data_IF_307786548347
#
_entry.id   IF_307786548347
#
_cell.length_a   1.000
_cell.length_b   1.000
_cell.length_c   1.000
_cell.angle_alpha   90.00
_cell.angle_beta   90.00
_cell.angle_gamma   90.00
#
_symmetry.space_group_name_H-M   'P 1'
#
loop_
_entity.id
_entity.type
_entity.pdbx_description
1 polymer ?
#
# COMPACT_ATOMS: atom_id res chain seq x y z
N UNK A 1 -4.81 1.06 30.93
CA UNK A 1 -3.27 0.93 30.20
C UNK A 1 -3.24 2.54 29.51
N UNK A 2 -1.88 2.89 29.90
CA UNK A 2 -1.38 3.95 29.67
C UNK A 2 -1.94 4.39 27.73
N UNK A 3 -2.21 5.45 27.39
CA UNK A 3 -2.38 5.49 26.33
C UNK A 3 -1.47 4.91 24.79
N UNK A 4 -0.04 5.38 25.67
CA UNK A 4 0.91 5.38 25.07
C UNK A 4 1.58 3.48 24.34
N UNK A 5 0.76 2.45 25.10
CA UNK A 5 0.80 1.38 25.20
C UNK A 5 0.26 0.72 23.60
N UNK A 6 -1.23 1.48 23.74
CA UNK A 6 -2.11 1.01 23.11
C UNK A 6 -1.58 1.24 21.43
N UNK A 7 -1.53 3.02 21.37
CA UNK A 7 -0.64 3.51 20.02
C UNK A 7 0.44 2.57 19.75
N UNK A 8 1.67 1.87 20.61
CA UNK A 8 2.03 1.18 19.98
C UNK A 8 1.93 0.03 19.34
N UNK A 9 0.86 -0.76 20.09
CA UNK A 9 0.60 -1.95 19.79
C UNK A 9 -0.35 -2.14 18.36
N UNK A 10 -0.86 -0.44 18.07
CA UNK A 10 -1.83 -0.44 17.22
C UNK A 10 -0.77 0.08 15.85
N UNK A 11 0.22 1.08 16.29
CA UNK A 11 0.91 0.43 15.43
C UNK A 11 1.48 -0.50 14.73
N UNK A 12 2.31 -0.78 15.44
CA UNK A 12 3.04 -2.14 14.93
C UNK A 12 1.75 -3.51 14.67
N UNK A 13 0.69 -3.95 15.07
CA UNK A 13 -0.11 -4.49 14.32
C UNK A 13 -0.68 -3.78 13.03
N UNK A 14 -0.85 -2.84 13.07
CA UNK A 14 -1.38 -2.13 11.60
C UNK A 14 -0.76 -2.00 10.14
N UNK A 15 0.73 -1.81 10.94
CA UNK A 15 1.86 -1.95 9.98
C UNK A 15 1.86 -3.26 9.46
N UNK A 16 2.34 -4.54 10.40
CA UNK A 16 2.28 -5.86 10.07
C UNK A 16 1.46 -5.91 9.21
N UNK A 17 -0.02 -5.56 9.37
CA UNK A 17 -1.72 -5.90 8.71
C UNK A 17 -1.20 -5.56 7.13
N UNK A 18 -0.76 -4.22 7.11
CA UNK A 18 -0.98 -3.42 5.94
C UNK A 18 0.51 -4.14 5.17
N UNK A 19 1.36 -4.10 5.58
CA UNK A 19 2.66 -4.41 5.26
C UNK A 19 2.27 -6.37 4.65
N UNK A 20 1.81 -7.27 5.50
CA UNK A 20 2.39 -9.03 5.29
C UNK A 20 1.15 -9.24 4.64
N UNK A 21 0.02 -8.99 5.50
CA UNK A 21 -1.72 -9.37 5.01
C UNK A 21 -2.29 -8.89 3.64
N UNK A 22 -1.92 -7.42 3.21
CA UNK A 22 -2.85 -6.96 1.97
C UNK A 22 -2.40 -7.39 0.70
N UNK A 23 -1.08 -7.11 0.66
CA UNK A 23 -0.39 -8.11 -0.48
C UNK A 23 -0.59 -9.41 -1.14
N UNK A 24 -0.74 -10.29 -0.07
CA UNK A 24 -1.54 -11.31 -0.79
C UNK A 24 -2.35 -11.65 -0.85
N UNK A 25 -3.51 -10.72 -0.86
CA UNK A 25 -5.16 -10.13 -1.29
C UNK A 25 -5.29 -9.89 -2.31
N UNK A 26 -4.30 -8.79 -2.69
CA UNK A 26 -4.48 -7.68 -4.18
C UNK A 26 -4.16 -8.58 -5.04
N UNK A 27 -2.59 -9.01 -5.33
CA UNK A 27 -2.21 -9.74 -6.29
C UNK A 27 -3.16 -10.69 -7.06
N UNK A 28 -2.58 -10.98 -8.06
CA UNK A 28 -3.40 -12.31 -9.22
C UNK A 28 -2.86 -12.98 -8.17
N UNK A 29 -1.26 -13.39 -8.87
CA UNK A 29 -0.09 -14.34 -8.33
C UNK A 29 0.73 -14.30 -6.87
N UNK A 30 0.53 -15.41 -6.05
CA UNK A 30 1.61 -15.22 -4.83
C UNK A 30 3.25 -14.77 -5.58
N UNK A 31 3.42 -15.27 -6.61
CA UNK A 31 4.81 -15.68 -7.49
C UNK A 31 5.29 -13.57 -7.00
N UNK A 32 3.95 -12.90 -7.31
CA UNK A 32 4.71 -11.45 -8.20
C UNK A 32 4.59 -10.41 -6.07
N UNK A 33 3.99 -11.31 -5.28
CA UNK A 33 4.22 -10.55 -4.12
C UNK A 33 5.47 -10.09 -3.85
N UNK A 34 6.55 -8.88 -3.63
CA UNK A 34 7.77 -8.18 -3.65
C UNK A 34 7.67 -7.45 -2.26
N UNK A 35 9.17 -7.43 -1.75
CA UNK A 35 9.54 -6.57 -1.12
C UNK A 35 10.05 -5.08 -1.59
N UNK A 36 9.39 -3.92 -0.81
CA UNK A 36 9.97 -3.14 -1.61
C UNK A 36 9.47 -1.25 -0.80
N UNK A 37 10.54 -0.67 -0.98
CA UNK A 37 10.34 0.82 0.29
C UNK A 37 9.12 1.33 -0.17
N UNK A 38 8.30 1.53 -1.62
CA UNK A 38 7.12 2.02 -1.73
C UNK A 38 6.50 1.32 -0.93
N UNK A 39 5.92 0.05 -0.65
CA UNK A 39 5.36 -0.21 0.77
C UNK A 39 5.24 0.11 2.05
N UNK A 40 7.11 -0.33 2.09
CA UNK A 40 7.27 0.21 3.76
C UNK A 40 6.29 1.47 3.93
N UNK A 41 6.29 2.63 2.94
CA UNK A 41 6.06 3.94 3.18
C UNK A 41 4.48 4.20 3.20
N UNK A 42 3.96 3.61 2.23
CA UNK A 42 2.41 3.49 2.51
C UNK A 42 1.59 2.53 3.71
N UNK A 43 2.57 1.86 4.08
CA UNK A 43 2.59 0.77 4.99
C UNK A 43 2.43 1.91 6.65
N UNK A 44 3.47 2.46 6.49
CA UNK A 44 3.66 3.12 7.98
C UNK A 44 2.60 4.45 8.22
N UNK A 45 2.38 5.04 6.37
CA UNK A 45 1.58 6.01 6.59
C UNK A 45 -0.04 6.02 7.20
N UNK A 46 -0.28 4.34 6.52
CA UNK A 46 -1.71 3.59 7.38
C UNK A 46 -1.66 3.94 8.65
N UNK A 47 -0.35 3.20 9.14
CA UNK A 47 -0.16 2.71 10.76
C UNK A 47 -0.46 4.41 11.90
N UNK A 48 0.29 5.48 11.20
CA UNK A 48 0.02 6.79 11.29
C UNK A 48 -1.39 7.55 11.32
N UNK A 49 -2.26 6.76 10.48
CA UNK A 49 -3.93 6.97 10.24
C UNK A 49 -4.31 6.34 11.69
N UNK A 50 -3.93 5.11 11.97
CA UNK A 50 -4.33 4.46 12.84
C UNK A 50 -4.58 4.72 14.11
N UNK A 51 -2.94 5.54 14.29
CA UNK A 51 -2.58 6.12 15.31
C UNK A 51 -3.79 7.69 15.50
N UNK A 52 -3.67 8.43 14.37
CA UNK A 52 -4.50 9.39 14.75
C UNK A 52 -6.14 9.19 15.03
N UNK A 53 -6.23 8.28 14.50
CA UNK A 53 -7.82 7.86 14.79
C UNK A 53 -8.19 7.52 16.47
N UNK A 54 -7.22 6.50 16.98
CA UNK A 54 -7.22 6.16 18.32
C UNK A 54 -7.13 7.76 18.89
N UNK A 55 -6.09 8.32 18.96
CA UNK A 55 -6.07 9.29 19.71
C UNK A 55 -7.19 10.45 19.82
N UNK A 56 -7.62 10.42 18.44
CA UNK A 56 -9.14 11.61 18.64
C UNK A 56 -9.94 10.85 18.95
N UNK A 57 -10.22 9.20 19.37
CA UNK A 57 -11.46 8.89 19.90
C UNK A 57 -11.37 8.64 21.58
N UNK A 58 -10.00 8.92 21.39
CA UNK A 58 -9.50 8.48 22.96
C UNK A 58 -9.94 10.27 23.37
N UNK A 59 -9.27 11.25 23.13
CA UNK A 59 -9.65 12.53 23.20
C UNK A 59 -11.13 13.17 23.20
N UNK A 60 -11.72 12.78 22.60
CA UNK A 60 -13.35 12.57 22.57
C UNK A 60 -13.77 11.97 23.43
N UNK A 61 -13.57 10.87 23.94
CA UNK A 61 -14.16 9.75 25.28
C UNK A 61 -13.73 10.96 26.66
N UNK A 62 -12.53 11.16 26.86
CA UNK A 62 -11.64 11.92 27.90
C UNK A 62 -12.22 13.64 27.58
N UNK A 63 -12.61 13.65 26.90
CA UNK A 63 -13.01 15.14 26.57
C UNK A 63 -11.56 16.32 26.75
N UNK A 64 -10.66 15.46 26.47
CA UNK A 64 -9.09 16.24 26.63
C UNK A 64 -9.02 16.55 24.99
N UNK A 65 -7.06 17.42 24.52
CA UNK A 65 -6.84 17.92 23.47
C UNK A 65 -5.76 17.42 23.36
N UNK A 66 -5.30 16.68 22.54
CA UNK A 66 -3.56 16.30 22.82
C UNK A 66 -2.90 17.13 21.60
N UNK A 67 -3.08 17.99 21.62
CA UNK A 67 -2.46 19.17 20.96
C UNK A 67 -1.14 18.58 19.95
N UNK A 68 -0.08 18.47 21.21
CA UNK A 68 1.15 18.33 20.81
C UNK A 68 1.41 17.00 19.89
N UNK A 69 0.53 15.95 20.31
CA UNK A 69 0.40 14.42 19.37
C UNK A 69 -0.32 14.68 18.60
N UNK A 70 -1.37 15.71 17.94
CA UNK A 70 -1.54 15.48 16.63
C UNK A 70 -0.61 16.82 15.65
N UNK A 71 0.08 17.53 16.24
CA UNK A 71 1.56 18.03 15.18
C UNK A 71 2.26 17.28 15.04
N UNK A 72 2.74 16.32 15.97
CA UNK A 72 3.90 15.26 15.97
C UNK A 72 3.60 14.44 14.54
N UNK A 73 2.11 13.96 14.76
CA UNK A 73 1.31 12.95 13.71
C UNK A 73 0.67 13.98 12.37
N UNK A 74 0.56 15.11 12.68
CA UNK A 74 0.77 15.44 11.00
C UNK A 74 1.97 15.91 10.30
N UNK A 75 2.87 16.07 11.10
CA UNK A 75 4.36 16.31 10.38
C UNK A 75 4.37 14.84 10.00
N UNK A 76 4.61 13.80 11.12
CA UNK A 76 4.96 12.61 10.81
C UNK A 76 4.43 11.85 9.14
N UNK A 77 2.96 12.44 8.98
CA UNK A 77 1.72 12.10 7.89
C UNK A 77 2.61 12.99 6.61
N UNK A 78 2.58 13.83 6.51
CA UNK A 78 2.78 14.97 5.86
C UNK A 78 4.58 14.50 5.45
N UNK A 79 5.70 14.10 6.25
CA UNK A 79 7.03 13.36 6.08
C UNK A 79 6.27 12.16 4.91
N UNK A 80 5.73 11.52 5.37
CA UNK A 80 5.70 9.90 4.40
C UNK A 80 4.80 10.00 3.39
N UNK A 81 4.00 11.27 2.98
CA UNK A 81 3.49 11.60 2.12
C UNK A 81 4.56 12.14 0.86
N UNK A 82 5.17 12.78 1.69
CA UNK A 82 6.84 13.62 0.49
C UNK A 82 7.39 12.75 0.22
N UNK A 83 7.77 11.40 1.37
CA UNK A 83 8.90 10.00 0.68
C UNK A 83 8.03 9.52 -0.33
N UNK A 84 7.41 9.34 -0.20
CA UNK A 84 5.99 8.23 -1.14
C UNK A 84 5.77 9.01 -2.25
N UNK A 85 5.42 10.47 -2.21
CA UNK A 85 5.30 11.05 -3.80
C UNK A 85 6.48 11.33 -4.43
N UNK A 86 8.18 12.01 -3.81
CA UNK A 86 8.77 11.84 -4.53
C UNK A 86 10.01 10.34 -4.91
N UNK A 87 9.32 9.56 -4.59
CA UNK A 87 9.68 8.31 -4.58
C UNK A 87 11.36 8.43 -3.48
N UNK A 88 11.67 8.87 -2.61
CA UNK A 88 12.90 9.36 -2.12
C UNK A 88 12.90 7.63 -1.99
N UNK A 89 14.66 7.31 -2.37
CA UNK A 89 15.20 6.18 -2.25
C UNK A 89 14.75 4.75 -3.04
N UNK A 90 13.65 4.94 -3.70
CA UNK A 90 13.15 3.78 -4.56
C UNK A 90 13.99 4.14 -5.90
N UNK A 91 15.03 3.11 -6.38
CA UNK A 91 16.10 3.10 -7.42
C UNK A 91 15.24 1.86 -8.00
N UNK A 92 16.31 1.58 -9.64
CA UNK A 92 15.78 0.55 -10.23
C UNK A 92 15.09 -0.92 -9.80
N UNK A 93 15.56 -1.59 -8.66
CA UNK A 93 14.99 -2.83 -7.99
C UNK A 93 13.65 -2.97 -7.41
N UNK A 94 13.62 -1.52 -6.66
CA UNK A 94 12.69 -1.37 -5.60
C UNK A 94 11.39 -0.91 -6.31
N UNK A 95 11.80 -0.06 -7.94
CA UNK A 95 10.43 0.30 -8.34
C UNK A 95 10.12 -1.06 -9.11
N UNK A 96 10.89 -1.46 -10.19
CA UNK A 96 10.81 -2.87 -10.45
C UNK A 96 9.79 -3.84 -9.39
N UNK A 97 10.39 -4.21 -8.09
CA UNK A 97 9.69 -4.49 -7.35
C UNK A 97 8.37 -4.57 -7.49
N UNK A 98 7.97 -3.17 -6.89
CA UNK A 98 6.62 -2.35 -6.96
C UNK A 98 6.01 -2.46 -7.82
N UNK A 99 6.48 -2.42 -8.76
CA UNK A 99 5.63 -2.52 -10.24
C UNK A 99 5.04 -3.71 -10.33
N UNK A 100 5.64 -4.92 -10.28
CA UNK A 100 5.44 -6.11 -10.90
C UNK A 100 4.06 -6.57 -9.56
N UNK A 101 3.96 -6.07 -8.38
CA UNK A 101 3.30 -5.99 -7.70
C UNK A 101 1.75 -5.49 -7.53
N UNK A 102 1.80 -4.01 -8.42
CA UNK A 102 0.67 -3.03 -8.49
C UNK A 102 -0.13 -3.57 -9.74
N UNK A 103 1.25 -4.19 -11.38
CA UNK A 103 0.63 -4.64 -12.22
C UNK A 103 -0.23 -5.60 -12.28
N UNK A 104 0.49 -6.79 -10.75
CA UNK A 104 -0.41 -8.22 -10.23
C UNK A 104 -2.00 -7.68 -9.98
N UNK A 105 -2.30 -6.48 -9.38
CA UNK A 105 -3.29 -5.94 -8.29
C UNK A 105 -4.05 -5.89 -10.13
N UNK A 106 -4.01 -5.34 -11.01
CA UNK A 106 -4.72 -4.69 -12.72
C UNK A 106 -4.88 -5.74 -13.36
N UNK A 107 -4.33 -7.14 -13.18
CA UNK A 107 -4.80 -7.99 -13.66
C UNK A 107 -6.22 -9.03 -12.82
N UNK A 108 -5.96 -9.05 -11.57
CA UNK A 108 -6.92 -9.39 -10.36
C UNK A 108 -8.07 -8.86 -10.60
N UNK A 109 -8.23 -7.89 -10.34
CA UNK A 109 -9.64 -7.02 -10.90
C UNK A 109 -10.01 -7.22 -12.28
N UNK A 110 -9.26 -7.28 -12.88
CA UNK A 110 -9.64 -6.92 -14.20
C UNK A 110 -10.28 -8.61 -14.82
N UNK A 111 -9.35 -9.27 -14.71
CA UNK A 111 -10.20 -10.71 -14.43
C UNK A 111 -11.42 -11.16 -13.83
N UNK A 112 -11.36 -10.56 -12.59
CA UNK A 112 -12.82 -10.00 -11.56
C UNK A 112 -14.14 -9.61 -12.59
N UNK A 113 -13.97 -8.28 -13.09
CA UNK A 113 -14.77 -7.73 -14.02
C UNK A 113 -15.32 -8.68 -15.45
N UNK A 114 -14.30 -8.87 -15.89
CA UNK A 114 -14.43 -9.40 -16.67
C UNK A 114 -15.88 -10.86 -17.23
N UNK A 115 -15.70 -11.34 -15.56
CA UNK A 115 -16.96 -11.89 -15.09
C UNK A 115 -18.27 -11.50 -15.26
N UNK A 116 -18.36 -10.50 -14.99
CA UNK A 116 -19.37 -9.24 -14.31
C UNK A 116 -19.92 -8.22 -15.35
N UNK A 117 -19.09 -8.40 -16.79
CA UNK A 117 -19.61 -7.20 -17.69
C UNK A 117 -20.09 -7.61 -18.55
N UNK A 118 -21.17 -6.79 -19.07
CA UNK A 118 -21.66 -7.10 -20.41
C UNK A 118 -21.39 -6.01 -21.43
N UNK A 119 -20.57 -4.89 -21.07
CA UNK A 119 -20.38 -3.66 -21.53
C UNK A 119 -19.25 -3.89 -22.53
N UNK A 120 -19.51 -4.06 -23.73
CA UNK A 120 -17.94 -4.42 -25.20
C UNK A 120 -16.73 -3.26 -24.54
N UNK A 121 -17.03 -2.49 -24.57
CA UNK A 121 -15.51 -1.83 -24.43
C UNK A 121 -14.95 -1.71 -23.04
N UNK A 122 -15.79 -2.17 -21.68
CA UNK A 122 -14.63 -2.41 -20.35
C UNK A 122 -14.50 -3.56 -21.05
N UNK A 123 -14.97 -4.95 -21.61
CA UNK A 123 -14.50 -6.06 -21.32
C UNK A 123 -13.38 -5.76 -22.45
N UNK A 124 -13.47 -5.17 -23.68
CA UNK A 124 -12.16 -4.57 -24.31
C UNK A 124 -10.78 -4.49 -23.85
N UNK A 125 -10.98 -3.34 -22.82
CA UNK A 125 -9.86 -2.61 -22.05
C UNK A 125 -9.52 -3.58 -20.87
N UNK A 126 -10.51 -4.29 -19.91
CA UNK A 126 -9.89 -5.17 -19.23
C UNK A 126 -9.10 -6.25 -20.03
N UNK A 127 -9.70 -6.89 -21.02
CA UNK A 127 -8.32 -8.03 -21.99
C UNK A 127 -7.07 -7.31 -22.19
N UNK A 128 -7.15 -6.05 -23.06
CA UNK A 128 -6.04 -5.18 -22.96
C UNK A 128 -5.03 -5.09 -21.85
N UNK A 129 -5.79 -4.78 -20.64
CA UNK A 129 -5.26 -4.88 -19.21
C UNK A 129 -4.33 -5.89 -19.01
N UNK A 130 -4.89 -7.16 -18.93
CA UNK A 130 -4.34 -8.10 -18.52
C UNK A 130 -2.95 -8.60 -19.77
N UNK A 131 -3.28 -8.42 -20.82
CA UNK A 131 -2.10 -8.88 -22.08
C UNK A 131 -1.12 -8.05 -21.63
N UNK A 132 -1.36 -7.03 -21.48
CA UNK A 132 -0.14 -6.11 -21.37
C UNK A 132 0.53 -5.94 -20.07
N UNK A 133 -0.05 -6.22 -18.96
CA UNK A 133 0.58 -6.09 -17.70
C UNK A 133 1.05 -7.36 -16.96
N UNK A 134 0.70 -8.29 -18.10
CA UNK A 134 1.14 -9.70 -17.86
C UNK A 134 2.83 -9.86 -18.23
N UNK A 135 2.83 -9.22 -19.46
CA UNK A 135 3.81 -9.46 -20.59
C UNK A 135 4.83 -8.41 -19.44
N UNK A 136 4.70 -6.84 -19.25
CA UNK A 136 5.64 -5.72 -18.54
C UNK A 136 5.59 -6.18 -17.14
N UNK A 137 5.16 -7.30 -16.64
CA UNK A 137 5.31 -8.29 -15.42
C UNK A 137 6.69 -9.07 -15.17
N UNK A 138 6.32 -10.07 -17.13
CA UNK A 138 7.54 -10.83 -17.54
C UNK A 138 8.80 -9.79 -17.80
N UNK A 139 8.84 -8.68 -18.40
CA UNK A 139 9.81 -7.67 -18.50
C UNK A 139 10.64 -7.46 -17.47
N UNK A 140 9.83 -6.87 -16.50
CA UNK A 140 10.61 -6.41 -15.80
C UNK A 140 11.00 -7.36 -14.36
N UNK A 141 10.87 -8.73 -14.62
CA UNK A 141 11.22 -9.76 -13.49
C UNK A 141 12.60 -10.22 -15.01
N UNK A 142 12.61 -9.94 -16.08
CA UNK A 142 13.85 -10.22 -16.64
C UNK A 142 14.85 -8.99 -16.68
N UNK A 143 15.03 -8.14 -16.53
CA UNK A 143 15.30 -6.66 -16.43
C UNK A 143 16.43 -7.18 -14.16
N UNK A 144 15.16 -7.70 -13.79
CA UNK A 144 15.22 -7.70 -12.51
C UNK A 144 16.36 -8.52 -12.10
N UNK A 145 16.49 -10.10 -12.92
CA UNK A 145 17.53 -10.67 -12.83
C UNK A 145 19.00 -10.21 -13.57
N UNK A 146 18.88 -9.48 -13.86
CA UNK A 146 20.02 -8.69 -14.74
C UNK A 146 20.98 -7.58 -13.65
N UNK A 147 20.44 -6.92 -13.00
CA UNK A 147 20.58 -6.04 -11.79
C UNK A 147 21.43 -6.83 -10.60
#
# INVERSE_FOLDING_TARGET
MRITHTMIVMFIGSFLIQYFLMSPIMVNSRIDITNNLGKVYISVFMSLLMIFLEVMMHDHQYKVFSTNTYIILVGLLSLFVYLYRNQIAIKDKQYLEGMIEHHSMGILTSNEILKKTDNYDVARLAKNIIQKQEYEIKDMREILKKL
#
